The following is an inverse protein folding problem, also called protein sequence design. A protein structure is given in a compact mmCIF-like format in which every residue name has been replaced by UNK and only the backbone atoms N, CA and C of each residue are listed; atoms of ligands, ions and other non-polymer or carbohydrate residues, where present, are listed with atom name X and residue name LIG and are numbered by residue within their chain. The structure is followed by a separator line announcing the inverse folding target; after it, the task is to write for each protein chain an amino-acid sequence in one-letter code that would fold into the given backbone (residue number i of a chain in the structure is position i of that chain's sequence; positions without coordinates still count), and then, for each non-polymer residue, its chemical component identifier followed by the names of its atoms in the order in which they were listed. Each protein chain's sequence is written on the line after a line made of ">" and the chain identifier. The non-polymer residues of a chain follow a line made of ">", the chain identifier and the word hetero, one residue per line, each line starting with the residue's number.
data_IF_269365092673
#
_entry.id   IF_269365092673
#
_cell.length_a   1.000
_cell.length_b   1.000
_cell.length_c   1.000
_cell.angle_alpha   90.00
_cell.angle_beta   90.00
_cell.angle_gamma   90.00
#
_symmetry.space_group_name_H-M   'P 1'
#
loop_
_entity.id
_entity.type
_entity.pdbx_description
1 polymer ?
#
# COMPACT_ATOMS: atom_id res chain seq x y z
N UNK A 1 0.93 23.71 -1.69
CA UNK A 1 1.87 22.27 -1.81
C UNK A 1 1.96 22.67 -3.66
N UNK A 2 3.00 21.48 -4.13
CA UNK A 2 2.57 21.34 -5.57
C UNK A 2 1.34 20.32 -6.46
N UNK A 3 1.19 19.47 -5.05
CA UNK A 3 0.00 18.33 -5.20
C UNK A 3 -1.13 18.38 -4.00
N UNK A 4 -2.18 18.40 -4.43
CA UNK A 4 -3.37 18.36 -3.38
C UNK A 4 -3.71 16.89 -2.68
N UNK A 5 -4.08 16.17 -4.09
CA UNK A 5 -3.98 14.65 -3.58
C UNK A 5 -3.23 13.83 -3.69
N UNK A 6 -2.75 12.72 -2.75
CA UNK A 6 -1.98 11.80 -2.93
C UNK A 6 -2.97 10.32 -2.49
N UNK A 7 -2.28 9.93 -3.28
CA UNK A 7 -2.38 7.83 -3.04
C UNK A 7 -1.50 7.76 -2.61
N UNK A 8 -1.51 6.95 -1.21
CA UNK A 8 -0.29 6.72 -0.33
C UNK A 8 -0.75 5.10 -0.51
N UNK A 9 0.47 3.81 -1.16
CA UNK A 9 0.09 2.68 -0.67
C UNK A 9 0.74 1.95 0.95
N UNK A 10 0.30 1.68 1.77
CA UNK A 10 0.64 1.38 3.31
C UNK A 10 0.72 0.10 3.06
N UNK A 11 1.89 -0.08 4.07
CA UNK A 11 2.03 -1.67 4.75
C UNK A 11 2.53 -1.47 5.84
N UNK A 12 2.09 -2.71 6.78
CA UNK A 12 2.19 -2.61 8.41
C UNK A 12 2.51 -0.67 9.40
N UNK A 13 2.16 -0.34 8.78
CA UNK A 13 2.43 1.23 8.87
C UNK A 13 3.04 2.15 8.41
N UNK A 14 3.93 1.57 7.40
CA UNK A 14 5.33 2.21 6.50
C UNK A 14 4.54 2.87 5.13
N UNK A 15 5.21 3.89 4.63
CA UNK A 15 4.57 4.17 3.46
C UNK A 15 5.60 3.41 2.38
N UNK A 16 4.88 2.61 1.49
CA UNK A 16 6.01 2.11 0.52
C UNK A 16 5.82 2.52 -1.01
N UNK A 17 4.83 3.60 -1.31
CA UNK A 17 4.83 3.60 -2.42
C UNK A 17 3.69 5.18 -2.33
N UNK A 18 3.96 5.79 -3.47
CA UNK A 18 3.02 6.82 -3.14
C UNK A 18 2.64 7.69 -4.82
N UNK A 19 1.69 8.02 -5.16
CA UNK A 19 1.47 8.62 -6.56
C UNK A 19 0.21 9.78 -6.47
N UNK A 20 0.53 10.55 -7.53
CA UNK A 20 -1.41 11.28 -7.92
C UNK A 20 -2.34 11.07 -8.25
N UNK A 21 -1.98 9.60 -9.18
CA UNK A 21 -2.71 8.71 -9.63
C UNK A 21 -3.04 7.96 -8.80
N UNK A 22 -4.38 7.62 -8.65
CA UNK A 22 -4.88 6.73 -8.00
C UNK A 22 -4.69 5.54 -9.26
N UNK A 23 -4.89 4.68 -10.01
CA UNK A 23 -4.98 3.87 -10.62
C UNK A 23 -3.19 3.10 -10.57
N UNK A 24 -2.69 3.99 -10.67
CA UNK A 24 -0.99 3.76 -10.35
C UNK A 24 -0.68 2.99 -8.94
N UNK A 25 -1.67 3.62 -8.22
CA UNK A 25 -1.58 3.40 -6.49
C UNK A 25 -1.68 1.77 -6.61
N UNK A 26 -3.04 1.57 -6.93
CA UNK A 26 -3.57 0.61 -6.80
C UNK A 26 -3.35 -0.74 -7.38
N UNK A 27 -2.63 -0.10 -8.63
CA UNK A 27 -2.02 -1.29 -9.65
C UNK A 27 -1.03 -1.87 -9.04
N UNK A 28 -0.01 -0.82 -8.19
CA UNK A 28 0.98 -1.03 -7.36
C UNK A 28 0.42 -2.07 -5.79
N UNK A 29 -0.43 -1.97 -5.02
CA UNK A 29 -1.00 -2.18 -4.43
C UNK A 29 -1.29 -3.91 -4.03
N UNK A 30 -2.10 -3.82 -5.83
CA UNK A 30 -2.79 -5.58 -6.34
C UNK A 30 -1.39 -6.41 -6.49
N UNK A 31 -0.14 -5.60 -7.24
CA UNK A 31 0.85 -6.38 -7.56
C UNK A 31 1.61 -7.07 -6.20
N UNK A 32 1.45 -5.99 -5.41
CA UNK A 32 2.28 -6.74 -3.71
C UNK A 32 1.34 -7.70 -3.35
N UNK A 33 -0.01 -7.46 -3.36
CA UNK A 33 -0.65 -8.28 -2.25
C UNK A 33 -0.60 -9.79 -3.40
N UNK A 34 -0.53 -9.75 -4.76
CA UNK A 34 -0.58 -10.70 -5.47
C UNK A 34 0.28 -11.77 -5.83
N UNK A 35 1.68 -11.09 -5.42
CA UNK A 35 2.84 -11.68 -5.14
C UNK A 35 3.00 -12.33 -3.39
N UNK A 36 2.61 -11.18 -2.57
CA UNK A 36 2.84 -12.20 -1.55
C UNK A 36 2.00 -13.14 -0.87
N UNK A 37 0.78 -13.49 -2.05
CA UNK A 37 -0.43 -14.43 -2.25
C UNK A 37 0.41 -15.68 -2.55
N UNK A 38 1.24 -15.42 -3.66
CA UNK A 38 1.92 -16.65 -4.57
C UNK A 38 3.11 -17.08 -3.44
N UNK A 39 3.46 -16.31 -2.96
CA UNK A 39 4.92 -16.23 -1.88
C UNK A 39 4.63 -17.71 -1.08
N UNK A 40 3.25 -17.14 -0.12
CA UNK A 40 2.13 -18.59 0.90
C UNK A 40 1.71 -19.80 0.07
N UNK A 41 1.40 -19.68 -0.73
CA UNK A 41 0.74 -20.83 -1.88
C UNK A 41 2.09 -21.75 -2.29
N UNK A 42 3.41 -20.80 -2.86
CA UNK A 42 4.58 -21.48 -3.03
C UNK A 42 5.61 -22.23 -1.92
N UNK A 43 5.29 -21.77 -0.38
CA UNK A 43 5.72 -22.40 0.58
C UNK A 43 4.73 -23.47 1.03
N UNK A 44 3.56 -23.12 0.94
CA UNK A 44 2.33 -24.31 1.18
C UNK A 44 2.43 -25.67 -0.36
N UNK A 45 3.34 -25.31 -1.14
CA UNK A 45 3.36 -26.53 -2.28
C UNK A 45 2.08 -26.71 -2.91
N UNK A 46 1.40 -25.69 -3.01
CA UNK A 46 0.42 -25.85 -3.73
C UNK A 46 -0.19 -25.34 -5.31
N UNK A 47 0.45 -25.85 -6.25
CA UNK A 47 0.40 -25.21 -7.54
C UNK A 47 -1.10 -25.19 -8.13
N UNK A 48 -2.07 -26.08 -7.65
CA UNK A 48 -3.12 -25.77 -8.68
C UNK A 48 -4.27 -25.01 -7.61
N UNK A 49 -4.48 -23.43 -6.92
CA UNK A 49 -5.00 -23.61 -5.80
C UNK A 49 -6.26 -23.29 -6.20
N UNK A 50 -7.16 -23.95 -5.11
CA UNK A 50 -9.04 -23.32 -5.50
C UNK A 50 -8.94 -21.81 -5.51
N UNK A 51 -10.01 -21.31 -5.02
CA UNK A 51 -10.93 -20.43 -4.36
C UNK A 51 -10.57 -19.69 -3.22
N UNK A 52 -10.59 -21.31 -2.57
CA UNK A 52 -10.55 -21.26 -0.55
C UNK A 52 -9.16 -21.38 -0.06
N UNK A 53 -8.03 -21.71 -1.35
CA UNK A 53 -6.60 -21.61 -0.89
C UNK A 53 -6.32 -20.37 -0.70
N UNK A 54 -6.69 -19.79 -1.91
CA UNK A 54 -6.23 -18.23 -2.29
C UNK A 54 -7.01 -17.46 -1.32
N UNK A 55 -7.84 -17.60 -0.77
CA UNK A 55 -8.42 -16.53 0.23
C UNK A 55 -7.95 -17.08 1.78
N UNK A 56 -7.59 -18.55 1.82
CA UNK A 56 -6.43 -18.36 3.03
C UNK A 56 -4.85 -18.25 2.88
N UNK A 57 -4.21 -17.81 1.74
CA UNK A 57 -3.01 -17.46 1.43
C UNK A 57 -3.16 -15.82 1.59
N UNK A 58 -4.43 -15.08 0.91
CA UNK A 58 -4.47 -14.27 0.93
C UNK A 58 -4.55 -13.62 2.73
N UNK A 59 -5.32 -14.44 3.81
CA UNK A 59 -5.06 -13.93 5.23
C UNK A 59 -3.99 -14.35 5.60
N UNK A 60 -3.27 -15.70 5.08
CA UNK A 60 -1.67 -15.59 5.84
C UNK A 60 -0.82 -14.44 5.19
N UNK A 61 -0.96 -14.07 4.39
CA UNK A 61 0.03 -12.82 3.47
C UNK A 61 -0.15 -12.02 4.46
N UNK A 62 -1.26 -11.49 4.78
CA UNK A 62 -1.94 -10.66 5.72
C UNK A 62 -1.30 -10.57 7.08
N UNK A 63 -1.43 -11.88 7.74
CA UNK A 63 -0.90 -12.36 8.63
C UNK A 63 0.74 -11.98 8.83
N UNK A 64 1.68 -12.24 7.88
CA UNK A 64 2.87 -11.93 7.62
C UNK A 64 3.30 -10.63 7.73
N UNK A 65 2.26 -9.44 7.55
CA UNK A 65 2.59 -8.03 7.30
C UNK A 65 2.78 -7.62 6.02
N UNK A 66 2.60 -8.96 4.73
CA UNK A 66 2.61 -8.16 3.64
C UNK A 66 0.80 -8.29 3.13
N UNK A 67 0.18 -7.54 3.81
CA UNK A 67 -1.31 -6.49 3.15
C UNK A 67 -0.76 -5.09 2.87
N UNK A 68 -0.78 -4.86 1.83
CA UNK A 68 -0.89 -3.68 1.09
C UNK A 68 -2.38 -2.87 0.65
N UNK A 69 -2.06 -1.44 1.08
CA UNK A 69 -3.59 -0.93 1.22
C UNK A 69 -3.76 0.34 0.77
N UNK A 70 -4.43 1.41 0.21
CA UNK A 70 -4.29 2.44 -0.70
C UNK A 70 -5.47 3.20 0.30
N UNK A 71 -4.35 4.53 0.90
CA UNK A 71 -5.05 5.22 1.25
C UNK A 71 -5.06 6.21 0.50
N UNK A 72 -5.88 7.46 0.19
CA UNK A 72 -6.46 8.52 -0.55
C UNK A 72 -6.18 10.10 0.89
N UNK A 73 -5.13 10.82 0.73
CA UNK A 73 -4.77 12.13 1.23
C UNK A 73 -4.54 13.33 1.04
N UNK A 74 -5.56 14.13 1.80
CA UNK A 74 -5.21 15.18 1.07
C UNK A 74 -4.20 16.28 1.50
N UNK A 75 -3.07 16.79 1.24
CA UNK A 75 -2.11 17.58 2.06
C UNK A 75 -2.47 18.82 1.23
N UNK A 76 -3.27 19.19 0.65
CA UNK A 76 -3.06 20.68 -0.20
C UNK A 76 -2.71 21.64 0.68
N UNK A 77 -3.20 21.77 1.79
CA UNK A 77 -2.53 22.80 3.48
C UNK A 77 -1.38 22.10 4.55
N UNK A 78 -0.51 21.26 4.00
CA UNK A 78 -0.11 20.75 4.84
C UNK A 78 1.33 21.44 3.80
N UNK A 79 2.69 21.31 5.19
CA UNK A 79 3.93 21.50 4.74
C UNK A 79 4.73 20.03 4.96
N UNK A 80 6.09 20.07 4.53
CA UNK A 80 6.79 18.72 4.68
C UNK A 80 6.92 18.38 6.42
N UNK A 81 6.93 19.39 7.30
CA UNK A 81 7.15 18.62 8.77
C UNK A 81 6.02 18.62 9.31
N UNK A 82 4.62 18.69 8.47
CA UNK A 82 3.07 18.14 8.84
C UNK A 82 3.01 16.88 9.03
N UNK A 83 2.48 16.37 9.55
CA UNK A 83 1.43 15.04 9.78
C UNK A 83 0.81 14.85 9.62
N UNK A 84 0.19 13.90 9.03
CA UNK A 84 -1.29 12.87 8.41
C UNK A 84 -1.71 11.69 8.85
N UNK A 85 -3.32 12.07 10.01
CA UNK A 85 -3.55 10.91 10.55
C UNK A 85 -4.37 10.25 9.16
N UNK A 86 -3.90 9.07 9.20
CA UNK A 86 -4.23 7.90 8.66
C UNK A 86 -5.93 7.09 9.09
N UNK A 87 -6.69 6.46 8.31
CA UNK A 87 -8.09 5.80 8.90
C UNK A 87 -7.82 5.31 9.76
N UNK A 88 -6.94 4.31 10.15
CA UNK A 88 -6.33 3.25 11.16
C UNK A 88 -5.90 4.14 12.70
N UNK A 89 -5.58 5.39 12.39
CA UNK A 89 -4.87 6.47 13.66
C UNK A 89 -3.61 6.30 13.36
N UNK A 90 -2.87 5.83 13.19
CA UNK A 90 -1.66 6.01 12.77
C UNK A 90 -1.43 7.60 12.22
N UNK A 91 -0.06 8.37 12.49
CA UNK A 91 -0.04 9.43 11.73
C UNK A 91 1.55 9.63 10.75
N UNK A 92 1.53 9.89 9.85
CA UNK A 92 3.16 9.91 8.91
C UNK A 92 2.98 10.96 8.17
N UNK A 93 4.57 11.75 8.32
CA UNK A 93 5.08 12.73 8.22
C UNK A 93 4.71 13.05 6.46
N UNK A 94 4.14 14.15 6.42
CA UNK A 94 4.22 14.10 4.55
C UNK A 94 5.91 14.00 3.86
N UNK A 95 6.98 14.85 4.39
CA UNK A 95 8.28 13.90 4.07
C UNK A 95 8.20 12.61 3.64
N UNK A 96 7.73 11.97 4.20
CA UNK A 96 7.69 10.40 4.17
C UNK A 96 6.99 10.27 2.53
N UNK A 97 5.46 10.59 2.48
CA UNK A 97 5.17 10.43 1.33
C UNK A 97 5.49 11.67 0.38
N UNK A 98 6.28 12.39 0.11
CA UNK A 98 6.74 12.62 -0.98
C UNK A 98 8.01 12.30 -1.41
N UNK A 99 8.58 11.42 -0.16
CA UNK A 99 10.29 11.05 -0.71
C UNK A 99 9.63 9.70 -1.16
N UNK A 100 8.27 8.73 -0.81
CA UNK A 100 8.05 7.93 -2.15
C UNK A 100 7.30 7.97 -3.09
N UNK A 101 6.86 9.53 -3.48
CA UNK A 101 6.41 9.96 -4.23
C UNK A 101 6.77 9.75 -5.92
N UNK A 102 6.33 8.53 -6.65
CA UNK A 102 7.20 8.29 -7.66
C UNK A 102 5.67 8.98 -8.66
N UNK A 103 6.80 10.38 -9.25
CA UNK A 103 5.97 11.35 -10.18
C UNK A 103 6.03 10.23 -11.62
N UNK A 104 5.48 10.24 -12.21
CA UNK A 104 5.09 9.46 -13.68
C UNK A 104 5.82 10.86 -14.34
N UNK A 105 7.02 11.33 -15.10
CA UNK A 105 7.63 12.24 -15.74
C UNK A 105 7.19 11.91 -17.39
#
# INVERSE_FOLDING_TARGET
>A
MKYDIVYVVMCEGEVEYSSTDEESAEGYADNQNYNARQEVLEEWGNDDPTEKDIAEADFQAGFNGDYYEVVKLDISNKTEDDMVELPDGNEIEVSDILEKLKTSE
#
